data_IF_357349046256
#
_entry.id   IF_357349046256
#
_cell.length_a   1.000
_cell.length_b   1.000
_cell.length_c   1.000
_cell.angle_alpha   90.00
_cell.angle_beta   90.00
_cell.angle_gamma   90.00
#
_symmetry.space_group_name_H-M   'P 1'
#
loop_
_entity.id
_entity.type
_entity.pdbx_description
1 polymer ?
#
# COMPACT_ATOMS: atom_id res chain seq x y z
N UNK A 1 45.99 23.74 2.96
CA UNK A 1 46.82 23.96 2.41
C UNK A 1 47.32 21.94 2.66
N UNK A 2 46.93 21.66 1.76
CA UNK A 2 47.10 19.40 1.64
C UNK A 2 48.44 19.47 2.03
N UNK A 3 49.29 18.61 2.81
CA UNK A 3 51.20 18.25 2.93
C UNK A 3 51.15 17.42 1.13
N UNK A 4 52.18 18.12 1.31
CA UNK A 4 52.37 17.32 -0.49
C UNK A 4 53.32 16.11 -0.10
N UNK A 5 53.14 15.31 1.16
CA UNK A 5 53.26 14.04 1.00
C UNK A 5 51.76 13.31 0.87
N UNK A 6 50.48 13.73 1.28
CA UNK A 6 49.12 13.35 1.33
C UNK A 6 48.79 13.23 -0.33
N UNK A 7 49.40 14.13 -1.41
CA UNK A 7 49.52 14.16 -2.28
C UNK A 7 49.95 13.15 -3.57
N UNK A 8 51.20 12.92 -2.91
CA UNK A 8 51.87 11.51 -3.23
C UNK A 8 51.34 10.40 -2.79
N UNK A 9 50.80 9.83 -1.99
CA UNK A 9 49.95 9.07 -1.19
C UNK A 9 48.92 8.89 -1.95
N UNK A 10 47.85 9.85 -2.38
CA UNK A 10 47.13 9.68 -3.39
C UNK A 10 47.04 9.22 -4.33
N UNK A 11 48.36 9.46 -5.19
CA UNK A 11 48.57 9.25 -6.94
C UNK A 11 49.11 7.84 -6.51
N UNK A 12 49.77 7.25 -5.74
CA UNK A 12 50.59 6.00 -5.85
C UNK A 12 49.30 5.28 -5.00
N UNK A 13 48.21 5.49 -4.49
CA UNK A 13 47.11 4.30 -4.07
C UNK A 13 46.41 4.62 -5.64
N UNK A 14 45.91 5.55 -6.31
CA UNK A 14 44.85 5.79 -7.24
C UNK A 14 46.33 4.80 -8.69
N UNK A 15 47.23 5.20 -8.40
CA UNK A 15 48.38 4.05 -9.93
C UNK A 15 48.10 2.51 -9.40
N UNK A 16 48.10 2.14 -8.41
CA UNK A 16 48.11 0.78 -7.73
C UNK A 16 46.76 0.43 -7.91
N UNK A 17 45.66 0.66 -8.20
CA UNK A 17 44.44 0.41 -7.72
C UNK A 17 44.39 0.09 -9.73
N UNK A 18 44.77 0.97 -10.43
CA UNK A 18 44.65 1.04 -12.30
C UNK A 18 45.30 -0.34 -12.39
N UNK A 19 46.69 -0.53 -12.12
CA UNK A 19 47.68 -1.76 -11.94
C UNK A 19 46.80 -3.15 -11.66
N UNK A 20 45.75 -3.41 -11.27
CA UNK A 20 44.87 -4.30 -10.71
C UNK A 20 43.54 -4.47 -11.91
N UNK A 21 43.51 -3.58 -12.72
CA UNK A 21 42.10 -3.80 -13.11
C UNK A 21 42.17 -4.35 -14.42
N UNK A 22 43.43 -4.99 -14.94
CA UNK A 22 43.60 -5.63 -16.46
C UNK A 22 44.25 -6.76 -15.72
N UNK A 23 43.53 -7.92 -14.93
CA UNK A 23 43.37 -9.05 -14.98
C UNK A 23 43.26 -9.55 -16.52
N UNK A 24 43.88 -10.47 -17.24
CA UNK A 24 43.47 -11.18 -18.49
C UNK A 24 42.42 -12.03 -17.97
N UNK A 25 41.42 -12.06 -18.79
CA UNK A 25 39.94 -12.79 -18.64
C UNK A 25 40.82 -14.29 -18.77
N UNK A 26 41.00 -15.31 -17.96
CA UNK A 26 41.30 -16.99 -18.39
C UNK A 26 40.50 -17.27 -19.65
N UNK A 27 41.07 -17.43 -20.80
CA UNK A 27 40.69 -18.51 -21.54
C UNK A 27 40.01 -19.66 -21.50
N UNK A 28 38.86 -19.68 -20.78
CA UNK A 28 38.01 -20.83 -20.56
C UNK A 28 37.83 -21.64 -22.10
N UNK A 29 37.59 -22.84 -22.21
CA UNK A 29 37.17 -23.56 -23.10
C UNK A 29 36.00 -23.20 -23.54
N UNK A 30 35.78 -22.79 -24.52
CA UNK A 30 34.35 -22.99 -25.54
C UNK A 30 33.44 -24.00 -25.83
N UNK A 31 33.42 -25.31 -24.84
CA UNK A 31 32.46 -25.94 -24.45
C UNK A 31 32.18 -25.70 -23.03
N UNK A 32 32.78 -25.60 -22.23
CA UNK A 32 32.54 -25.83 -20.98
C UNK A 32 31.67 -24.39 -20.65
N UNK A 33 31.81 -23.62 -21.48
CA UNK A 33 31.43 -22.36 -21.51
C UNK A 33 29.55 -22.47 -21.81
N UNK A 34 29.54 -23.15 -22.95
CA UNK A 34 28.27 -22.92 -23.86
C UNK A 34 27.60 -24.29 -22.68
N UNK A 35 28.00 -25.19 -22.17
CA UNK A 35 26.93 -26.06 -20.91
C UNK A 35 26.41 -25.25 -20.00
N UNK A 36 27.61 -24.43 -19.38
CA UNK A 36 27.10 -23.73 -18.41
C UNK A 36 25.91 -22.75 -18.72
N UNK A 37 26.24 -22.29 -19.74
CA UNK A 37 25.32 -20.84 -20.48
C UNK A 37 23.54 -21.74 -20.59
N UNK A 38 24.08 -23.07 -21.57
CA UNK A 38 22.47 -23.81 -21.46
C UNK A 38 21.88 -24.03 -20.35
N UNK A 39 22.91 -24.89 -18.82
CA UNK A 39 21.98 -25.18 -18.19
C UNK A 39 21.34 -23.80 -17.14
N UNK A 40 22.06 -22.41 -17.75
CA UNK A 40 21.52 -21.58 -16.48
C UNK A 40 20.50 -20.84 -17.40
N UNK A 41 20.38 -21.05 -18.73
CA UNK A 41 19.41 -20.43 -19.44
C UNK A 41 17.83 -21.44 -18.96
N UNK A 42 18.52 -22.96 -19.10
CA UNK A 42 17.15 -24.18 -19.16
C UNK A 42 16.60 -23.32 -17.18
N UNK A 43 17.40 -23.16 -16.43
CA UNK A 43 17.12 -23.16 -14.86
C UNK A 43 16.54 -21.83 -15.32
N UNK A 44 17.14 -20.65 -15.75
CA UNK A 44 15.72 -19.42 -15.74
C UNK A 44 14.23 -19.84 -16.47
N UNK A 45 14.40 -20.34 -17.75
CA UNK A 45 13.21 -20.65 -18.54
C UNK A 45 12.13 -21.10 -18.03
N UNK A 46 12.76 -22.55 -16.64
CA UNK A 46 11.73 -23.48 -15.67
C UNK A 46 11.33 -22.57 -15.08
N UNK A 47 11.77 -21.65 -14.27
CA UNK A 47 11.53 -20.82 -13.10
C UNK A 47 10.52 -19.77 -14.24
N UNK A 48 10.30 -19.25 -14.66
CA UNK A 48 9.84 -18.43 -15.58
C UNK A 48 8.30 -19.11 -16.09
N UNK A 49 8.69 -20.25 -16.42
CA UNK A 49 7.32 -20.96 -17.02
C UNK A 49 6.87 -21.30 -15.85
N UNK A 50 7.21 -21.83 -14.74
CA UNK A 50 6.13 -22.34 -13.31
C UNK A 50 5.39 -20.87 -12.60
N UNK A 51 6.44 -19.40 -12.94
CA UNK A 51 6.17 -18.68 -12.50
C UNK A 51 4.96 -17.90 -13.25
N UNK A 52 4.62 -18.54 -14.40
CA UNK A 52 3.91 -17.65 -15.27
C UNK A 52 2.72 -18.57 -15.49
N UNK A 53 3.07 -19.75 -14.87
CA UNK A 53 1.76 -20.51 -15.02
C UNK A 53 1.46 -20.87 -13.65
N UNK A 54 1.64 -20.21 -12.99
CA UNK A 54 0.49 -19.81 -11.23
C UNK A 54 -0.04 -18.88 -11.43
N UNK A 55 0.62 -17.62 -12.29
CA UNK A 55 -0.07 -16.41 -12.24
C UNK A 55 -1.12 -16.48 -13.32
N UNK A 56 -1.06 -17.32 -13.87
CA UNK A 56 -2.32 -17.64 -15.04
C UNK A 56 -3.30 -18.15 -14.76
N UNK A 57 -2.87 -19.44 -14.14
CA UNK A 57 -4.04 -20.00 -12.91
C UNK A 57 -4.70 -18.83 -11.66
N UNK A 58 -3.77 -18.10 -11.34
CA UNK A 58 -4.42 -17.34 -10.65
C UNK A 58 -5.52 -16.12 -10.85
N UNK A 59 -5.00 -16.05 -12.34
CA UNK A 59 -5.63 -14.78 -12.83
C UNK A 59 -7.29 -15.61 -13.51
N UNK A 60 -7.20 -16.97 -13.87
CA UNK A 60 -7.97 -17.11 -14.31
C UNK A 60 -9.10 -18.05 -13.14
N UNK A 61 -8.88 -18.32 -12.03
CA UNK A 61 -9.74 -18.72 -10.91
C UNK A 61 -10.37 -17.02 -10.72
N UNK A 62 -9.52 -15.74 -10.37
CA UNK A 62 -10.33 -14.86 -10.61
C UNK A 62 -11.44 -14.21 -11.19
N UNK A 63 -11.42 -14.42 -12.58
CA UNK A 63 -11.69 -14.34 -13.44
C UNK A 63 -13.40 -15.39 -13.79
N UNK A 64 -13.17 -16.51 -13.23
CA UNK A 64 -14.37 -17.64 -13.06
C UNK A 64 -14.98 -17.10 -11.76
N UNK A 65 -14.32 -16.89 -10.75
CA UNK A 65 -15.10 -16.76 -9.57
C UNK A 65 -15.64 -15.23 -9.87
N UNK A 66 -15.70 -14.08 -10.21
CA UNK A 66 -15.96 -12.94 -10.72
C UNK A 66 -17.42 -13.10 -11.75
N UNK A 67 -17.38 -14.23 -12.36
CA UNK A 67 -18.47 -14.59 -13.26
C UNK A 67 -19.11 -15.19 -12.09
N UNK A 68 -18.83 -16.45 -12.38
CA UNK A 68 -19.67 -17.04 -11.00
C UNK A 68 -20.75 -16.24 -9.98
N UNK A 69 -19.86 -15.24 -9.29
CA UNK A 69 -20.94 -14.40 -8.42
C UNK A 69 -21.41 -13.57 -9.11
N UNK A 70 -21.25 -12.68 -10.06
CA UNK A 70 -22.38 -12.52 -11.29
C UNK A 70 -23.66 -13.23 -11.75
N UNK A 71 -23.43 -14.07 -11.63
CA UNK A 71 -24.61 -15.26 -12.24
C UNK A 71 -25.65 -15.02 -10.48
N UNK A 72 -24.80 -15.47 -9.26
CA UNK A 72 -25.17 -16.32 -8.38
C UNK A 72 -26.08 -14.77 -8.04
N UNK A 73 -25.81 -13.34 -8.06
CA UNK A 73 -25.92 -12.30 -8.12
C UNK A 73 -27.76 -12.09 -8.58
N UNK A 74 -27.32 -12.25 -9.92
CA UNK A 74 -28.35 -12.05 -10.69
C UNK A 74 -29.42 -13.20 -10.11
N UNK A 75 -28.96 -14.54 -9.92
CA UNK A 75 -30.13 -15.17 -9.29
C UNK A 75 -31.11 -14.77 -8.26
N UNK A 76 -30.48 -14.61 -7.36
CA UNK A 76 -30.42 -14.37 -5.89
C UNK A 76 -31.66 -12.82 -6.18
N UNK A 77 -31.54 -11.75 -6.69
CA UNK A 77 -32.06 -10.55 -7.21
C UNK A 77 -33.52 -11.24 -8.50
N UNK A 78 -33.50 -12.29 -9.05
CA UNK A 78 -34.61 -12.67 -9.83
C UNK A 78 -35.39 -14.11 -8.77
N UNK A 79 -34.64 -14.70 -8.27
CA UNK A 79 -35.57 -15.37 -7.05
C UNK A 79 -36.26 -14.89 -5.93
N UNK A 80 -35.35 -14.16 -5.42
CA UNK A 80 -35.65 -13.61 -3.84
C UNK A 80 -36.27 -11.78 -4.41
N UNK A 81 -36.80 -11.42 -5.29
CA UNK A 81 -37.44 -10.38 -5.28
C UNK A 81 -39.00 -10.77 -4.34
N UNK A 82 -39.08 -9.47 -3.64
CA UNK A 82 -39.63 -9.71 -2.16
C UNK A 82 -41.05 -9.40 -2.85
N UNK A 83 -42.04 -10.29 -3.52
CA UNK A 83 -43.60 -10.19 -3.75
C UNK A 83 -44.42 -9.68 -2.84
N UNK A 84 -44.03 -9.96 -1.42
CA UNK A 84 -44.88 -9.33 -0.89
C UNK A 84 -44.61 -7.83 -0.39
N UNK A 85 -45.77 -7.23 -1.59
CA UNK A 85 -46.27 -5.73 -0.75
C UNK A 85 -45.65 -5.33 0.29
N UNK A 86 -44.70 -4.56 0.32
CA UNK A 86 -43.94 -3.95 1.44
C UNK A 86 -45.21 -2.99 2.05
N UNK A 87 -44.96 -3.26 3.45
CA UNK A 87 -46.18 -2.41 4.20
C UNK A 87 -45.98 -0.41 3.88
N UNK A 88 -46.58 0.04 4.01
CA UNK A 88 -46.54 1.43 4.44
C UNK A 88 -45.67 2.18 4.83
N UNK A 89 -44.88 2.95 4.92
CA UNK A 89 -43.68 3.16 5.29
C UNK A 89 -44.27 4.34 6.73
N UNK A 90 -43.99 3.59 7.83
CA UNK A 90 -44.63 4.68 9.10
C UNK A 90 -44.40 5.61 9.45
N UNK A 91 -45.60 6.21 9.51
CA UNK A 91 -45.56 7.87 9.75
C UNK A 91 -44.34 8.46 10.77
N UNK A 92 -43.56 9.40 10.17
CA UNK A 92 -42.59 10.26 10.97
C UNK A 92 -42.99 10.51 12.11
N UNK A 93 -42.57 10.25 13.31
CA UNK A 93 -42.85 10.75 14.83
C UNK A 93 -42.55 12.25 14.32
N UNK A 94 -43.38 12.95 15.38
CA UNK A 94 -43.19 14.47 15.33
C UNK A 94 -42.00 14.66 16.46
N UNK A 95 -41.31 15.44 16.05
CA UNK A 95 -39.66 16.15 16.92
C UNK A 95 -40.43 16.83 18.55
N UNK A 96 -39.83 16.27 19.06
CA UNK A 96 -40.12 16.39 20.52
C UNK A 96 -39.56 18.12 21.01
N UNK A 97 -40.63 19.08 21.35
CA UNK A 97 -40.19 20.31 22.06
C UNK A 97 -38.89 20.42 22.33
N UNK A 98 -38.21 20.79 21.98
CA UNK A 98 -36.89 21.77 22.45
C UNK A 98 -36.71 22.50 23.96
N UNK A 99 -36.91 21.22 24.88
CA UNK A 99 -36.77 22.18 26.33
C UNK A 99 -35.50 23.28 26.50
N UNK A 100 -35.42 23.86 26.89
CA UNK A 100 -34.15 24.97 27.05
C UNK A 100 -33.56 24.21 28.23
N UNK A 101 -32.09 24.04 28.49
CA UNK A 101 -31.19 23.23 29.60
C UNK A 101 -31.92 24.25 30.46
N UNK A 102 -31.39 23.39 32.00
CA UNK A 102 -32.44 23.85 32.91
C UNK A 102 -31.25 24.49 33.59
N UNK A 103 -30.19 24.92 33.08
CA UNK A 103 -29.23 25.61 33.61
C UNK A 103 -29.20 26.95 33.11
N UNK A 104 -30.52 27.47 31.98
CA UNK A 104 -30.29 28.79 31.63
C UNK A 104 -30.75 30.04 32.77
N UNK A 105 -30.08 30.27 33.96
CA UNK A 105 -29.95 31.06 34.65
C UNK A 105 -29.29 32.46 33.85
N UNK A 106 -29.74 33.46 33.73
CA UNK A 106 -29.48 34.92 33.09
C UNK A 106 -28.16 35.46 33.69
N UNK A 107 -27.18 35.11 33.63
CA UNK A 107 -25.77 35.29 34.53
C UNK A 107 -25.52 36.92 34.42
N UNK A 108 -26.18 37.33 35.70
CA UNK A 108 -25.67 38.63 36.27
C UNK A 108 -24.19 39.41 36.10
N UNK A 109 -23.98 40.29 35.97
CA UNK A 109 -22.91 40.69 35.51
C UNK A 109 -22.43 40.86 37.26
N UNK A 110 -21.08 40.28 37.52
CA UNK A 110 -20.65 40.30 38.38
C UNK A 110 -19.78 41.45 38.96
N UNK A 111 -20.00 42.55 38.28
CA UNK A 111 -19.26 44.25 38.57
C UNK A 111 -20.47 45.01 38.40
N UNK A 112 -20.75 45.98 39.12
CA UNK A 112 -21.56 47.14 39.09
C UNK A 112 -20.91 48.24 39.03
N UNK A 113 -19.95 49.17 37.96
CA UNK A 113 -19.21 50.23 37.72
C UNK A 113 -18.06 49.95 38.18
N UNK A 114 -17.72 48.93 37.71
CA UNK A 114 -16.08 48.11 38.04
C UNK A 114 -15.22 47.98 39.51
N UNK A 115 -16.10 48.33 40.25
CA UNK A 115 -15.82 47.22 41.58
C UNK A 115 -16.65 46.11 41.88
N UNK A 116 -15.67 44.92 42.72
CA UNK A 116 -16.19 43.62 42.88
C UNK A 116 -16.99 43.79 44.12
N UNK A 117 -18.03 43.60 43.89
CA UNK A 117 -18.92 43.21 45.35
C UNK A 117 -18.06 42.21 46.26
N UNK A 118 -17.58 41.55 47.52
CA UNK A 118 -17.22 41.02 48.08
C UNK A 118 -18.59 41.07 49.36
N UNK A 119 -19.37 40.51 49.31
CA UNK A 119 -19.91 39.84 50.20
C UNK A 119 -19.31 39.38 50.96
N UNK A 120 -19.47 39.64 52.86
CA UNK A 120 -18.72 38.92 54.07
C UNK A 120 -19.71 37.81 54.52
#
# INVERSE_FOLDING_TARGET
>A
MIPKFKRYFIFILTASILLTACQQKIKEDPQLRKERLEKAIAQKLNVRRIEHFQQCKKDAIAIAEKKVDSILLAEAKWIHIDTITKPAKPIKPTLPAIVPPKDSTAVKPLFDNGKLKIEN
#
